data_IF_042056701974
#
_entry.id   IF_042056701974
#
_cell.length_a   1.000
_cell.length_b   1.000
_cell.length_c   1.000
_cell.angle_alpha   90.00
_cell.angle_beta   90.00
_cell.angle_gamma   90.00
#
_symmetry.space_group_name_H-M   'P 1'
#
loop_
_entity.id
_entity.type
_entity.pdbx_description
1 polymer ?
#
# COMPACT_ATOMS: atom_id res chain seq x y z
N UNK A 1 -19.51 -8.91 7.99
CA UNK A 1 -18.52 -8.46 8.78
C UNK A 1 -17.99 -6.86 8.37
N UNK A 2 -17.23 -6.79 7.18
CA UNK A 2 -16.56 -5.56 6.77
C UNK A 2 -17.27 -4.22 7.02
N UNK A 3 -18.46 -4.35 6.17
CA UNK A 3 -19.67 -3.68 6.33
C UNK A 3 -20.01 -3.11 6.94
N UNK A 4 -20.20 -3.74 8.02
CA UNK A 4 -20.76 -3.07 10.00
C UNK A 4 -19.84 -2.80 10.54
N UNK A 5 -18.86 -3.36 10.13
CA UNK A 5 -17.16 -2.59 10.83
C UNK A 5 -17.41 -0.92 10.14
N UNK A 6 -17.18 -1.02 8.84
CA UNK A 6 -17.22 0.46 8.19
C UNK A 6 -18.44 1.69 8.63
N UNK A 7 -19.38 0.88 8.91
CA UNK A 7 -20.46 1.68 9.40
C UNK A 7 -20.37 1.87 10.88
N UNK A 8 -19.85 1.47 11.85
CA UNK A 8 -19.36 1.37 13.43
C UNK A 8 -18.37 2.46 12.96
N UNK A 9 -17.09 2.46 12.37
CA UNK A 9 -16.28 3.09 12.58
C UNK A 9 -16.62 4.59 11.84
N UNK A 10 -17.14 4.43 10.82
CA UNK A 10 -18.01 6.15 10.21
C UNK A 10 -18.86 6.64 11.46
N UNK A 11 -19.46 5.95 12.12
CA UNK A 11 -20.45 6.36 13.28
C UNK A 11 -19.67 6.91 14.72
N UNK A 12 -18.82 6.58 15.00
CA UNK A 12 -17.49 6.77 15.73
C UNK A 12 -17.14 7.85 15.64
N UNK A 13 -16.56 7.75 14.40
CA UNK A 13 -15.48 9.05 14.01
C UNK A 13 -16.03 10.37 13.80
N UNK A 14 -17.45 10.34 13.66
CA UNK A 14 -18.10 11.18 13.31
C UNK A 14 -18.92 11.80 14.52
N UNK A 15 -19.37 10.83 15.57
CA UNK A 15 -19.31 11.27 17.42
C UNK A 15 -18.51 11.79 17.62
N UNK A 16 -16.87 10.98 17.45
CA UNK A 16 -16.12 12.00 17.98
C UNK A 16 -15.59 13.71 17.37
N UNK A 17 -15.89 13.46 16.20
CA UNK A 17 -15.65 14.84 15.56
C UNK A 17 -16.17 16.05 15.85
N UNK A 18 -17.72 15.78 16.23
CA UNK A 18 -18.67 16.82 16.80
C UNK A 18 -18.39 16.91 18.41
N UNK A 19 -17.35 16.48 18.78
CA UNK A 19 -17.31 16.75 20.66
C UNK A 19 -15.52 17.50 20.47
N UNK A 20 -14.90 17.50 19.14
CA UNK A 20 -13.55 18.52 19.08
C UNK A 20 -13.83 19.27 19.49
N UNK A 21 -12.84 19.81 19.93
CA UNK A 21 -12.54 21.84 20.23
C UNK A 21 -12.13 21.99 18.51
N UNK A 22 -12.72 23.25 18.47
CA UNK A 22 -12.71 23.84 17.07
C UNK A 22 -11.38 24.30 16.73
N UNK A 23 -9.98 24.70 17.65
CA UNK A 23 -8.72 24.65 17.43
C UNK A 23 -8.59 23.02 16.77
N UNK A 24 -8.58 22.22 16.39
CA UNK A 24 -8.04 21.11 16.30
C UNK A 24 -8.88 21.01 14.60
N UNK A 25 -10.41 21.38 14.62
CA UNK A 25 -10.85 21.70 13.42
C UNK A 25 -10.45 22.26 12.35
N UNK A 26 -10.10 23.53 12.77
CA UNK A 26 -8.96 24.35 12.50
C UNK A 26 -7.77 23.84 11.24
N UNK A 27 -7.52 22.57 11.83
CA UNK A 27 -5.98 22.15 10.95
C UNK A 27 -7.07 20.69 10.22
N UNK A 28 -7.45 20.09 10.84
CA UNK A 28 -8.24 19.42 9.60
C UNK A 28 -9.89 19.14 9.46
N UNK A 29 -10.17 19.35 8.11
CA UNK A 29 -11.08 19.65 7.67
C UNK A 29 -12.16 18.54 7.64
N UNK A 30 -13.48 18.12 8.30
CA UNK A 30 -14.59 17.08 8.05
C UNK A 30 -14.04 16.83 7.28
N UNK A 31 -14.23 16.83 6.01
CA UNK A 31 -14.63 16.68 4.26
C UNK A 31 -13.40 15.68 4.35
N UNK A 32 -12.03 15.98 4.84
CA UNK A 32 -10.64 15.25 4.66
C UNK A 32 -10.92 14.04 5.47
N UNK A 33 -10.93 14.13 6.91
CA UNK A 33 -11.34 13.61 7.52
C UNK A 33 -12.55 11.93 6.66
N UNK A 34 -13.21 12.45 6.38
CA UNK A 34 -14.35 11.81 5.76
C UNK A 34 -13.77 10.91 4.60
N UNK A 35 -13.10 11.59 3.62
CA UNK A 35 -12.36 11.40 2.73
C UNK A 35 -11.42 10.51 2.87
N UNK A 36 -10.78 10.56 3.83
CA UNK A 36 -9.10 9.73 3.65
C UNK A 36 -9.83 8.29 4.49
N UNK A 37 -10.92 8.14 5.37
CA UNK A 37 -11.50 7.31 5.90
C UNK A 37 -11.98 6.42 5.12
N UNK A 38 -12.97 6.87 3.98
CA UNK A 38 -14.09 5.92 2.99
C UNK A 38 -12.82 5.41 2.26
N UNK A 39 -11.56 6.19 1.89
CA UNK A 39 -10.00 5.65 0.97
C UNK A 39 -9.70 4.53 1.40
N UNK A 40 -9.13 4.53 3.15
CA UNK A 40 -8.55 3.51 3.68
C UNK A 40 -10.00 2.44 3.88
N UNK A 41 -10.89 2.19 4.42
CA UNK A 41 -11.85 1.66 4.61
C UNK A 41 -12.05 0.51 3.67
N UNK A 42 -11.97 0.73 2.41
CA UNK A 42 -11.97 0.17 1.46
C UNK A 42 -10.75 -0.96 1.40
N UNK A 43 -10.17 -0.67 1.53
CA UNK A 43 -8.22 -1.36 1.78
C UNK A 43 -8.47 -1.84 2.73
N UNK A 44 -8.93 -1.51 3.87
CA UNK A 44 -9.09 -2.46 5.25
C UNK A 44 -10.24 -3.62 5.06
N UNK A 45 -11.08 -3.29 4.06
CA UNK A 45 -12.21 -4.71 4.06
C UNK A 45 -11.52 -5.70 3.77
N UNK A 46 -10.48 -5.39 2.57
CA UNK A 46 -9.70 -5.90 1.53
C UNK A 46 -8.57 -6.63 2.79
N UNK A 47 -8.03 -6.29 2.95
CA UNK A 47 -6.77 -6.48 4.27
C UNK A 47 -7.64 -7.32 5.23
N UNK A 48 -8.78 -7.43 5.95
CA UNK A 48 -9.25 -8.09 6.92
C UNK A 48 -9.83 -9.88 6.70
N UNK A 49 -10.15 -9.71 5.10
CA UNK A 49 -10.23 -10.93 4.25
C UNK A 49 -9.05 -11.53 3.76
N UNK A 50 -7.49 -10.77 3.80
CA UNK A 50 -6.37 -11.21 3.57
C UNK A 50 -5.83 -12.06 5.14
N UNK A 51 -6.36 -10.96 6.12
CA UNK A 51 -5.78 -11.46 7.11
C UNK A 51 -5.84 -12.45 8.03
N UNK A 52 -7.28 -13.47 7.52
CA UNK A 52 -7.32 -14.65 7.67
C UNK A 52 -6.36 -15.78 7.15
N UNK A 53 -6.02 -16.08 6.04
CA UNK A 53 -5.11 -16.45 5.75
C UNK A 53 -3.64 -16.41 6.07
N UNK A 54 -3.14 -15.74 7.08
CA UNK A 54 -2.19 -15.93 8.33
C UNK A 54 -2.11 -16.70 9.18
N UNK A 55 -3.31 -17.80 9.36
CA UNK A 55 -3.25 -18.40 10.61
C UNK A 55 -4.02 -19.78 9.67
N UNK A 56 -4.97 -19.52 8.86
CA UNK A 56 -5.26 -20.43 7.61
C UNK A 56 -3.83 -21.24 6.87
N UNK A 57 -3.16 -20.32 6.84
CA UNK A 57 -2.04 -21.06 5.63
C UNK A 57 -1.00 -21.70 6.17
N UNK A 58 -1.03 -21.55 7.54
CA UNK A 58 0.27 -22.90 8.24
C UNK A 58 -0.58 -23.81 8.45
N UNK A 59 -1.79 -23.90 8.80
CA UNK A 59 -2.27 -25.03 9.28
C UNK A 59 -2.76 -26.19 8.29
N UNK A 60 -3.58 -25.67 6.98
CA UNK A 60 -3.55 -25.55 5.77
C UNK A 60 -2.25 -26.77 5.09
N UNK A 61 -1.47 -26.47 5.10
CA UNK A 61 0.61 -26.43 5.10
C UNK A 61 1.01 -27.93 5.69
N UNK A 62 0.26 -27.51 7.15
CA UNK A 62 0.34 -28.82 8.08
C UNK A 62 -0.40 -30.26 7.75
N UNK A 63 -1.83 -29.80 7.57
CA UNK A 63 -3.05 -31.02 6.94
C UNK A 63 -2.37 -31.40 5.91
N UNK A 64 -2.05 -30.84 4.62
CA UNK A 64 -1.07 -31.22 3.28
C UNK A 64 -0.07 -31.80 3.72
N UNK A 65 0.82 -31.81 4.49
CA UNK A 65 1.76 -32.28 4.87
C UNK A 65 1.53 -33.38 5.47
N UNK A 66 0.65 -33.74 6.22
CA UNK A 66 0.56 -35.46 6.93
C UNK A 66 -0.13 -35.98 5.98
N UNK A 67 -0.64 -35.61 4.85
CA UNK A 67 -1.26 -36.76 3.85
C UNK A 67 -0.38 -37.03 3.28
N UNK A 68 0.09 -36.09 2.92
CA UNK A 68 1.52 -36.37 1.43
C UNK A 68 2.45 -37.24 2.25
N UNK A 69 2.92 -37.38 3.29
CA UNK A 69 3.36 -38.01 4.29
C UNK A 69 3.13 -39.76 3.70
N UNK A 70 2.26 -39.76 3.94
CA UNK A 70 1.86 -41.63 3.30
C UNK A 70 1.62 -41.90 2.27
N UNK A 71 1.78 -40.92 0.61
CA UNK A 71 2.14 -40.93 -0.90
C UNK A 71 3.99 -40.95 -0.65
N UNK A 72 4.54 -39.99 -0.43
CA UNK A 72 6.12 -39.60 -0.83
C UNK A 72 6.84 -39.94 0.46
N UNK A 73 6.28 -40.33 1.71
CA UNK A 73 7.41 -40.28 2.07
C UNK A 73 8.54 -39.22 2.59
N UNK A 74 9.67 -39.47 2.61
CA UNK A 74 11.13 -38.70 2.40
C UNK A 74 10.96 -37.47 1.08
N UNK A 75 10.31 -37.97 0.61
CA UNK A 75 10.31 -36.68 -0.94
C UNK A 75 9.59 -35.52 -0.73
N UNK A 76 8.47 -36.02 0.47
CA UNK A 76 7.79 -34.77 0.59
C UNK A 76 8.25 -33.67 1.27
N UNK A 77 8.99 -33.73 2.10
CA UNK A 77 10.41 -32.80 2.56
C UNK A 77 11.55 -31.69 2.01
N UNK A 78 11.69 -32.69 0.60
CA UNK A 78 11.99 -31.90 -0.47
C UNK A 78 10.95 -30.69 -0.89
N UNK A 79 10.05 -31.06 -1.29
CA UNK A 79 9.19 -30.37 -1.48
C UNK A 79 8.66 -28.85 -0.62
N UNK A 80 8.82 -29.31 0.58
CA UNK A 80 8.50 -28.43 1.73
C UNK A 80 9.81 -27.49 1.75
N UNK A 81 10.52 -28.00 1.69
CA UNK A 81 11.94 -27.27 1.85
C UNK A 81 11.95 -26.23 0.39
N UNK A 82 11.79 -26.49 -0.56
CA UNK A 82 11.85 -25.80 -1.51
C UNK A 82 10.58 -24.22 -1.65
N UNK A 83 9.05 -24.74 -1.08
CA UNK A 83 8.59 -23.44 -1.07
C UNK A 83 8.79 -22.56 0.22
N UNK A 84 9.38 -23.17 1.26
CA UNK A 84 9.91 -22.02 2.40
C UNK A 84 10.91 -21.82 1.92
N UNK A 85 12.01 -21.85 0.87
CA UNK A 85 12.66 -20.89 0.27
C UNK A 85 12.13 -19.88 -0.88
N UNK A 86 11.16 -20.33 -1.68
CA UNK A 86 10.72 -19.47 -2.26
C UNK A 86 9.58 -18.22 -1.56
N UNK A 87 8.98 -18.44 -0.37
CA UNK A 87 8.35 -17.88 0.78
C UNK A 87 9.33 -16.79 1.33
N UNK A 88 10.53 -17.38 1.95
CA UNK A 88 11.46 -16.18 1.81
C UNK A 88 11.85 -15.24 0.91
N UNK A 89 12.32 -16.06 -0.57
CA UNK A 89 12.69 -14.39 -1.49
C UNK A 89 11.09 -13.73 -1.33
N UNK A 90 9.98 -14.30 -1.58
CA UNK A 90 8.91 -13.24 -1.96
C UNK A 90 8.67 -12.37 -0.64
N UNK A 91 9.04 -12.72 0.89
CA UNK A 91 9.12 -11.87 1.88
C UNK A 91 10.09 -10.77 1.60
N UNK A 92 11.40 -11.26 1.29
CA UNK A 92 12.80 -10.32 1.25
C UNK A 92 11.48 -9.54 -0.14
N UNK A 93 11.59 -9.80 -1.12
CA UNK A 93 10.77 -8.83 -2.75
C UNK A 93 9.83 -8.10 -1.45
N UNK A 94 8.41 -8.57 -1.00
CA UNK A 94 7.95 -7.63 -0.74
C UNK A 94 8.15 -6.69 0.57
N UNK A 95 9.51 -6.90 1.62
CA UNK A 95 10.15 -5.48 1.96
C UNK A 95 10.53 -4.84 1.06
N UNK A 96 11.40 -4.94 -0.20
CA UNK A 96 12.02 -3.94 -0.78
C UNK A 96 10.73 -3.46 -1.98
N UNK A 97 9.55 -3.89 -1.68
CA UNK A 97 8.44 -3.35 -2.33
C UNK A 97 8.40 -2.14 -1.23
N UNK A 98 7.49 -2.16 0.26
CA UNK A 98 7.21 -1.08 1.05
C UNK A 98 8.24 0.04 1.25
N UNK A 99 9.95 -0.53 0.63
CA UNK A 99 10.98 0.52 0.93
C UNK A 99 10.37 1.65 -0.20
N UNK A 100 10.18 1.06 -1.89
CA UNK A 100 10.05 1.69 -2.85
C UNK A 100 8.90 2.52 -2.31
N UNK A 101 7.83 1.58 -2.23
CA UNK A 101 6.33 2.69 -1.75
C UNK A 101 6.39 3.80 -0.54
N UNK A 102 7.67 3.58 0.42
CA UNK A 102 7.66 4.84 1.18
C UNK A 102 8.42 5.93 0.74
N UNK A 103 9.60 5.83 -0.29
CA UNK A 103 10.17 6.96 -0.52
C UNK A 103 9.36 7.49 -1.68
N UNK A 104 8.45 7.00 -2.58
CA UNK A 104 7.77 7.43 -3.22
C UNK A 104 6.84 7.97 -2.64
N UNK A 105 6.24 8.05 -1.26
CA UNK A 105 4.70 8.68 -0.56
C UNK A 105 6.12 10.08 -0.33
N UNK A 106 6.90 10.14 -0.20
CA UNK A 106 7.59 11.49 0.29
C UNK A 106 8.39 12.50 -1.10
N UNK A 107 8.09 11.66 -1.71
CA UNK A 107 7.98 12.31 -3.66
C UNK A 107 7.10 12.75 -3.94
N UNK A 108 5.49 12.29 -3.48
CA UNK A 108 4.87 12.55 -3.96
C UNK A 108 3.54 13.62 -3.15
N UNK A 109 4.69 14.01 -1.90
CA UNK A 109 3.87 14.90 -1.02
C UNK A 109 4.97 15.88 -1.01
N UNK A 110 6.01 16.07 -1.50
CA UNK A 110 6.91 17.06 -2.00
C UNK A 110 6.05 17.86 -3.71
N UNK A 111 6.09 16.80 -4.75
CA UNK A 111 5.31 17.47 -5.71
C UNK A 111 3.96 18.42 -5.45
N UNK A 112 2.73 17.53 -4.66
CA UNK A 112 1.83 17.98 -3.79
C UNK A 112 1.82 19.44 -3.74
N UNK A 113 3.23 19.80 -2.99
CA UNK A 113 2.91 20.95 -2.52
C UNK A 113 3.37 22.44 -3.47
N UNK A 114 3.69 22.03 -4.47
CA UNK A 114 4.17 22.89 -5.20
C UNK A 114 3.50 23.70 -5.84
N UNK A 115 2.59 22.98 -6.66
CA UNK A 115 1.49 23.38 -7.91
C UNK A 115 0.15 23.91 -6.60
N UNK A 116 0.34 23.16 -5.17
CA UNK A 116 -1.06 24.04 -4.50
C UNK A 116 -0.51 25.54 -4.23
N UNK A 117 0.95 25.34 -3.98
CA UNK A 117 1.44 27.16 -3.77
C UNK A 117 1.09 28.19 -4.68
N UNK A 118 1.56 27.32 -5.71
CA UNK A 118 1.40 28.27 -7.38
C UNK A 118 -0.33 28.30 -7.51
N UNK A 119 -0.91 27.74 -7.12
CA UNK A 119 -2.31 28.30 -7.77
C UNK A 119 -2.95 29.18 -6.58
N UNK A 120 -2.63 28.85 -5.17
CA UNK A 120 -2.30 30.22 -4.49
C UNK A 120 -2.04 31.76 -4.49
N UNK A 121 -1.21 31.52 -5.59
CA UNK A 121 -0.27 32.75 -5.73
C UNK A 121 -0.40 33.00 -7.27
N UNK A 122 -1.42 32.87 -7.73
CA UNK A 122 -1.50 32.33 -10.33
C UNK A 122 -1.04 33.59 -10.23
N UNK A 123 -1.36 35.10 -9.67
CA UNK A 123 -1.19 36.60 -10.26
C UNK A 123 0.26 37.17 -10.27
N UNK A 124 0.87 36.42 -9.10
CA UNK A 124 2.18 37.06 -8.96
C UNK A 124 3.09 35.94 -9.87
N UNK A 125 2.68 35.08 -10.22
CA UNK A 125 3.93 34.03 -11.28
C UNK A 125 3.44 34.02 -12.33
N UNK A 126 2.37 34.50 -13.02
CA UNK A 126 1.88 35.03 -14.38
C UNK A 126 2.89 36.46 -14.23
N UNK A 127 2.55 37.43 -13.61
CA UNK A 127 3.56 39.07 -13.49
C UNK A 127 4.80 38.50 -13.94
N UNK A 128 5.40 37.93 -12.89
CA UNK A 128 6.74 37.81 -12.90
C UNK A 128 7.36 36.27 -14.13
N UNK A 129 6.36 35.57 -15.10
CA UNK A 129 6.52 35.04 -16.23
C UNK A 129 7.67 33.59 -15.50
N UNK A 130 7.16 33.55 -14.60
CA UNK A 130 8.06 32.34 -13.78
C UNK A 130 7.29 30.88 -14.11
N UNK A 131 6.37 30.85 -14.98
CA UNK A 131 5.66 29.23 -15.43
C UNK A 131 6.89 28.49 -16.00
N UNK A 132 7.51 28.88 -17.03
CA UNK A 132 9.26 27.58 -17.33
C UNK A 132 9.41 27.00 -15.70
N UNK A 133 10.33 27.98 -14.95
CA UNK A 133 10.86 27.32 -14.00
C UNK A 133 10.25 26.38 -13.18
N UNK A 134 8.93 27.04 -12.95
CA UNK A 134 7.72 25.90 -11.87
C UNK A 134 7.39 24.69 -12.57
N UNK A 135 7.50 24.88 -13.98
CA UNK A 135 7.73 23.50 -14.20
C UNK A 135 8.22 22.73 -14.38
N UNK A 136 9.94 22.91 -14.58
CA UNK A 136 10.91 22.68 -14.36
C UNK A 136 11.20 21.81 -12.55
N UNK A 137 10.81 22.84 -11.69
CA UNK A 137 10.51 22.32 -10.40
C UNK A 137 9.69 21.03 -9.93
N UNK A 138 8.44 21.25 -11.02
CA UNK A 138 7.64 20.17 -10.91
C UNK A 138 7.98 18.50 -11.37
N UNK A 139 8.64 18.84 -12.76
CA UNK A 139 9.60 17.71 -13.61
C UNK A 139 10.33 16.89 -12.70
N UNK A 140 11.33 18.03 -12.26
CA UNK A 140 12.54 16.71 -11.32
C UNK A 140 11.80 15.85 -10.56
N UNK A 141 11.23 16.07 -9.44
CA UNK A 141 10.50 15.04 -8.74
C UNK A 141 9.72 14.10 -9.13
N UNK A 142 8.74 14.31 -10.17
CA UNK A 142 8.26 13.61 -11.08
C UNK A 142 9.31 12.04 -11.78
N UNK A 143 10.16 12.93 -12.33
CA UNK A 143 10.95 12.11 -12.53
C UNK A 143 11.84 10.79 -11.90
N UNK A 144 11.86 11.01 -10.55
CA UNK A 144 12.31 10.52 -9.50
C UNK A 144 11.24 9.50 -9.20
N UNK A 145 9.59 9.97 -8.93
CA UNK A 145 8.80 9.19 -8.29
C UNK A 145 8.25 8.43 -9.44
N UNK A 146 8.45 8.65 -10.94
CA UNK A 146 8.42 7.68 -12.55
C UNK A 146 9.50 6.38 -12.37
N UNK A 147 11.12 6.83 -11.77
CA UNK A 147 11.99 5.95 -11.21
C UNK A 147 11.42 4.74 -10.30
N UNK A 148 11.28 5.51 -9.05
CA UNK A 148 10.81 4.65 -8.04
C UNK A 148 9.48 3.88 -8.30
N UNK A 149 8.09 4.46 -9.19
CA UNK A 149 7.58 3.85 -9.76
C UNK A 149 7.49 2.37 -10.34
N UNK A 150 8.44 2.54 -11.15
CA UNK A 150 9.40 1.74 -12.29
C UNK A 150 9.94 0.49 -11.51
N UNK A 151 10.24 0.68 -10.44
CA UNK A 151 11.22 -0.52 -9.59
C UNK A 151 10.40 -0.98 -9.14
N UNK A 152 9.93 -0.24 -8.05
CA UNK A 152 7.98 -1.31 -7.24
C UNK A 152 7.59 -1.83 -8.24
N UNK A 153 7.07 -1.75 -9.65
CA UNK A 153 6.36 -2.37 -10.86
C UNK A 153 7.16 -3.71 -11.22
N UNK A 154 8.59 -3.75 -11.35
CA UNK A 154 9.89 -4.62 -11.35
C UNK A 154 9.50 -6.00 -10.72
N UNK A 155 9.30 -5.34 -8.84
CA UNK A 155 9.57 -6.12 -8.02
C UNK A 155 8.59 -6.72 -7.51
N UNK A 156 6.81 -6.15 -7.79
CA UNK A 156 5.86 -6.50 -8.15
C UNK A 156 5.56 -7.46 -8.78
N UNK A 157 5.77 -7.35 -10.45
CA UNK A 157 6.41 -8.52 -11.42
C UNK A 157 6.65 -9.64 -10.87
N UNK A 158 7.80 -9.43 -10.55
CA UNK A 158 9.05 -10.74 -9.88
C UNK A 158 7.82 -11.30 -8.82
N UNK A 159 7.46 -10.98 -7.83
CA UNK A 159 6.41 -11.41 -6.75
C UNK A 159 5.34 -12.07 -7.04
N UNK A 160 4.81 -11.24 -8.14
CA UNK A 160 3.36 -11.65 -9.01
C UNK A 160 3.79 -12.98 -9.83
N UNK A 161 4.84 -13.18 -10.64
CA UNK A 161 5.53 -14.54 -11.45
C UNK A 161 6.15 -15.70 -10.54
N UNK A 162 6.56 -15.17 -9.43
CA UNK A 162 6.75 -16.69 -8.45
C UNK A 162 6.05 -17.38 -7.86
N UNK A 163 4.31 -16.50 -7.79
CA UNK A 163 3.54 -17.23 -7.50
C UNK A 163 2.76 -18.21 -8.86
N UNK A 164 2.61 -17.83 -10.08
CA UNK A 164 2.29 -18.77 -11.28
C UNK A 164 3.43 -20.06 -11.04
N UNK A 165 4.79 -19.89 -10.74
CA UNK A 165 5.81 -20.66 -10.88
C UNK A 165 5.79 -21.44 -9.78
N UNK A 166 5.00 -21.23 -8.91
CA UNK A 166 5.19 -22.20 -7.26
C UNK A 166 3.45 -23.02 -7.40
N UNK A 167 2.91 -21.95 -7.81
CA UNK A 167 0.86 -22.80 -8.70
C UNK A 167 1.33 -24.05 -9.39
N UNK A 168 2.30 -24.16 -10.22
CA UNK A 168 2.45 -25.33 -11.16
C UNK A 168 3.04 -26.39 -10.96
N UNK A 169 3.99 -26.24 -9.64
CA UNK A 169 4.08 -27.47 -8.98
C UNK A 169 3.49 -27.69 -7.79
#
# INVERSE_FOLDING_TARGET
IGMQMRIAMFSLIYKKTLKLSSRVLDKISIGQLVSLLSNNLNKFDEGLALAHFVWIAPLQVTLLMGLLWDLLQASAFCGLAFLIVVALVQAGLGRMMMKYRDQRAGKISERLVIPSEMIENIPSVKASCWGRTIQQMVENPKTTELKLTRKAAYVRYFNSSAFFFSGFF
#
